data_IF_387590268550
#
_entry.id   IF_387590268550
#
_cell.length_a   1.000
_cell.length_b   1.000
_cell.length_c   1.000
_cell.angle_alpha   90.00
_cell.angle_beta   90.00
_cell.angle_gamma   90.00
#
_symmetry.space_group_name_H-M   'P 1'
#
loop_
_entity.id
_entity.type
_entity.pdbx_description
1 polymer ?
#
# COMPACT_ATOMS: atom_id res chain seq x y z
N UNK A 1 -5.69 13.35 5.77
CA UNK A 1 -7.04 13.87 5.92
C UNK A 1 -8.27 12.85 6.96
N UNK A 2 -8.37 11.83 6.50
CA UNK A 2 -8.98 10.59 7.72
C UNK A 2 -8.39 9.89 8.43
N UNK A 3 -6.61 10.40 8.99
CA UNK A 3 -5.96 9.57 9.87
C UNK A 3 -6.54 9.99 11.59
N UNK A 4 -6.29 8.17 12.04
CA UNK A 4 -7.20 8.00 12.99
C UNK A 4 -8.58 8.35 13.48
N UNK A 5 -9.59 8.48 12.07
CA UNK A 5 -10.68 8.60 11.89
C UNK A 5 -11.72 7.14 12.04
N UNK A 6 -11.59 6.97 13.16
CA UNK A 6 -11.62 5.45 13.79
C UNK A 6 -13.06 5.08 13.40
N UNK A 7 -14.36 6.19 13.33
CA UNK A 7 -15.65 5.58 13.08
C UNK A 7 -16.34 5.94 11.56
N UNK A 8 -14.92 6.77 11.15
CA UNK A 8 -15.45 6.80 9.66
C UNK A 8 -15.77 6.19 8.13
N UNK A 9 -16.31 5.84 7.78
CA UNK A 9 -16.70 4.45 6.67
C UNK A 9 -17.80 5.06 5.44
N UNK A 10 -18.01 6.46 5.28
CA UNK A 10 -18.39 6.96 3.89
C UNK A 10 -18.19 6.64 3.07
N UNK A 11 -18.85 6.08 1.60
CA UNK A 11 -18.34 6.10 0.47
C UNK A 11 -17.52 7.89 -0.21
N UNK A 12 -16.21 7.29 -0.81
CA UNK A 12 -15.52 8.37 -1.53
C UNK A 12 -15.28 7.94 -2.76
N UNK A 13 -16.02 6.90 -2.96
CA UNK A 13 -15.28 7.03 -4.84
C UNK A 13 -15.46 7.77 -6.17
N UNK A 14 -16.55 8.98 -5.45
CA UNK A 14 -16.74 9.69 -6.54
C UNK A 14 -15.80 10.75 -6.66
N UNK A 15 -15.03 10.86 -5.45
CA UNK A 15 -14.12 12.12 -5.05
C UNK A 15 -13.13 12.24 -6.60
N UNK A 16 -12.82 13.10 -7.33
CA UNK A 16 -11.67 13.87 -8.04
C UNK A 16 -11.00 13.70 -7.29
N UNK A 17 -9.79 13.14 -7.41
CA UNK A 17 -8.35 13.14 -6.87
C UNK A 17 -7.14 13.19 -7.43
N UNK A 18 -7.37 13.30 -9.05
CA UNK A 18 -6.78 13.34 -10.21
C UNK A 18 -5.54 14.22 -10.03
N UNK A 19 -5.41 15.33 -9.02
CA UNK A 19 -4.65 16.58 -8.92
C UNK A 19 -4.01 16.17 -7.65
N UNK A 20 -4.15 15.30 -7.09
CA UNK A 20 -3.60 14.96 -5.53
C UNK A 20 -2.26 14.35 -5.88
N UNK A 21 -1.03 15.04 -5.08
CA UNK A 21 0.35 14.43 -5.41
C UNK A 21 0.44 13.62 -3.97
N UNK A 22 0.18 13.41 -3.16
CA UNK A 22 0.45 12.88 -1.73
C UNK A 22 -1.52 12.23 -1.33
N UNK A 23 -0.68 11.15 -0.75
CA UNK A 23 -1.92 10.52 -0.06
C UNK A 23 -1.14 9.91 1.57
N UNK A 24 -0.36 10.52 2.19
CA UNK A 24 0.53 10.15 2.66
C UNK A 24 0.05 9.77 4.20
N UNK A 25 -0.02 8.74 5.11
CA UNK A 25 -1.05 8.62 6.27
C UNK A 25 -2.41 8.81 6.50
N UNK A 26 -3.09 8.65 4.85
CA UNK A 26 -4.48 9.52 4.46
C UNK A 26 -5.38 8.72 5.27
N UNK A 27 -5.36 7.28 5.42
CA UNK A 27 -6.36 6.45 6.24
C UNK A 27 -5.81 5.63 7.67
N UNK A 28 -4.14 6.61 7.89
CA UNK A 28 -3.73 5.30 9.34
C UNK A 28 -4.54 5.39 10.50
N UNK A 29 -5.25 4.14 11.11
CA UNK A 29 -5.54 4.08 11.80
C UNK A 29 -7.26 4.07 11.67
N UNK A 30 -7.38 4.52 10.48
CA UNK A 30 -9.20 4.72 10.26
C UNK A 30 -9.67 2.94 10.32
N UNK A 31 -9.89 2.98 11.46
CA UNK A 31 -9.97 1.19 11.46
C UNK A 31 -11.40 0.82 11.06
N UNK A 32 -12.57 1.73 11.06
CA UNK A 32 -13.68 1.63 10.33
C UNK A 32 -14.07 1.47 8.86
N UNK A 33 -13.00 2.15 8.29
CA UNK A 33 -13.10 2.14 7.28
C UNK A 33 -12.78 1.23 6.02
N UNK A 34 -13.93 0.70 4.94
CA UNK A 34 -13.79 -0.29 4.22
C UNK A 34 -14.41 0.06 3.04
N UNK A 35 -14.64 0.99 2.50
CA UNK A 35 -15.21 1.87 0.77
C UNK A 35 -14.19 1.61 -0.18
N UNK A 36 -14.70 1.49 -1.68
CA UNK A 36 -13.84 1.22 -2.71
C UNK A 36 -13.00 2.05 -2.96
N UNK A 37 -12.69 2.46 -3.24
CA UNK A 37 -11.30 3.39 -4.00
C UNK A 37 -10.82 2.72 -4.93
N UNK A 38 -11.07 1.79 -5.69
CA UNK A 38 -10.53 1.34 -6.81
C UNK A 38 -10.70 1.84 -8.42
N UNK A 39 -11.35 2.65 -8.07
CA UNK A 39 -11.82 3.86 -9.29
C UNK A 39 -11.24 5.66 -9.21
N UNK A 40 -10.33 5.76 -8.09
CA UNK A 40 -9.59 6.73 -7.73
C UNK A 40 -8.59 6.78 -9.07
N UNK A 41 -8.29 8.01 -9.30
CA UNK A 41 -7.19 7.79 -10.62
C UNK A 41 -6.23 8.77 -9.74
N UNK A 42 -5.26 7.58 -9.52
CA UNK A 42 -3.85 8.60 -8.32
C UNK A 42 -3.17 8.84 -8.95
N UNK A 43 -3.07 8.72 -10.79
CA UNK A 43 -1.62 8.68 -11.33
C UNK A 43 -0.58 10.16 -11.13
N UNK A 44 -1.03 11.25 -10.31
CA UNK A 44 -0.08 12.17 -9.77
C UNK A 44 0.89 11.65 -8.56
N UNK A 45 0.37 11.16 -7.85
CA UNK A 45 0.64 10.74 -6.45
C UNK A 45 1.48 10.12 -6.73
N UNK A 46 2.66 10.96 -5.83
CA UNK A 46 4.40 10.39 -5.28
C UNK A 46 4.43 9.79 -3.92
N UNK A 47 3.98 10.02 -2.95
CA UNK A 47 4.21 9.48 -1.77
C UNK A 47 2.75 8.89 -1.16
N UNK A 48 2.61 7.95 -0.66
CA UNK A 48 1.59 6.92 0.00
C UNK A 48 2.12 6.49 1.06
N UNK A 49 3.24 7.08 1.71
CA UNK A 49 3.61 6.22 3.05
C UNK A 49 2.55 5.95 3.76
N UNK A 50 2.14 5.16 4.50
CA UNK A 50 1.63 5.25 5.90
C UNK A 50 -0.14 4.96 5.37
N UNK A 51 -0.58 5.04 3.88
CA UNK A 51 -1.63 4.91 3.63
C UNK A 51 -2.74 4.13 4.30
N UNK A 52 -2.79 3.30 4.64
CA UNK A 52 -3.57 2.05 4.95
C UNK A 52 -3.18 1.26 6.53
N UNK A 53 -1.72 2.17 6.98
CA UNK A 53 -1.47 1.35 7.85
C UNK A 53 -2.37 1.31 9.64
N UNK A 54 -2.56 0.42 9.87
CA UNK A 54 -2.91 0.57 11.34
C UNK A 54 -4.43 -0.15 10.70
N UNK A 55 -5.16 -0.83 9.86
CA UNK A 55 -6.31 -0.20 9.02
C UNK A 55 -7.08 -1.94 8.98
N UNK A 56 -8.47 -1.88 8.74
CA UNK A 56 -8.62 -3.32 8.12
C UNK A 56 -9.23 -3.07 6.82
N UNK A 57 -8.68 -2.36 5.93
CA UNK A 57 -8.86 -2.00 4.41
C UNK A 57 -8.28 -3.31 4.00
N UNK A 58 -9.51 -3.83 3.16
CA UNK A 58 -9.24 -5.38 2.38
C UNK A 58 -10.41 -4.93 1.17
N UNK A 59 -10.39 -3.56 0.03
CA UNK A 59 -10.58 -3.29 -1.26
C UNK A 59 -9.55 -3.72 -2.21
N UNK A 60 -10.01 -3.50 -3.94
CA UNK A 60 -9.34 -3.63 -4.72
C UNK A 60 -8.64 -2.32 -5.00
N UNK A 61 -7.01 -2.51 -5.11
CA UNK A 61 -6.86 -1.12 -5.75
C UNK A 61 -5.53 -1.64 -6.61
N UNK A 62 -6.09 -2.96 -7.38
CA UNK A 62 -5.26 -2.84 -8.87
C UNK A 62 -5.58 -2.72 -10.17
N UNK A 63 -6.47 -1.28 -9.80
CA UNK A 63 -6.86 -0.57 -11.08
C UNK A 63 -5.58 1.09 -10.79
N UNK A 64 -5.24 0.98 -9.93
CA UNK A 64 -4.30 1.91 -9.16
C UNK A 64 -3.47 2.29 -10.58
N UNK A 65 -3.27 3.13 -10.95
CA UNK A 65 -1.77 3.81 -11.64
C UNK A 65 -1.36 4.20 -10.80
N UNK A 66 0.43 3.34 -10.18
CA UNK A 66 1.17 3.78 -9.21
C UNK A 66 2.63 4.01 -9.72
N UNK A 67 2.47 4.62 -10.56
CA UNK A 67 3.89 4.37 -11.45
C UNK A 67 4.67 5.74 -11.29
N UNK A 68 4.14 7.11 -10.89
CA UNK A 68 5.01 8.23 -10.29
C UNK A 68 4.88 7.99 -8.81
N UNK A 69 4.60 7.32 -8.09
CA UNK A 69 4.95 6.85 -6.30
C UNK A 69 6.08 6.12 -6.55
N UNK A 70 7.01 7.25 -5.52
CA UNK A 70 8.69 7.21 -5.13
C UNK A 70 8.68 6.56 -3.73
N UNK A 71 7.37 7.00 -2.84
CA UNK A 71 7.70 6.44 -1.37
C UNK A 71 6.44 5.46 -0.99
N UNK A 72 6.45 4.02 -0.37
CA UNK A 72 5.49 3.07 -0.33
C UNK A 72 5.92 3.11 1.08
N UNK A 73 6.56 3.26 2.07
CA UNK A 73 6.84 3.16 3.67
C UNK A 73 5.65 3.09 4.36
N UNK A 74 5.99 1.88 5.14
CA UNK A 74 4.09 1.94 5.92
C UNK A 74 3.24 1.60 5.56
N UNK A 75 3.08 1.59 3.99
CA UNK A 75 1.49 1.79 3.47
C UNK A 75 0.50 0.84 3.56
N UNK A 76 1.28 -0.52 4.43
CA UNK A 76 0.21 -1.87 4.79
C UNK A 76 0.89 -2.19 6.07
N UNK A 77 1.71 -1.55 6.86
CA UNK A 77 1.95 -1.90 7.95
C UNK A 77 0.90 -1.98 9.12
N UNK A 78 0.92 -3.15 9.87
CA UNK A 78 -0.59 -3.99 10.55
C UNK A 78 -1.61 -3.58 9.78
N UNK A 79 -2.03 -3.73 8.81
CA UNK A 79 -3.10 -3.59 7.50
C UNK A 79 -3.58 -5.19 7.78
N UNK A 80 -4.25 -5.79 9.15
CA UNK A 80 -4.17 -6.99 9.07
C UNK A 80 -5.25 -7.82 8.40
N UNK A 81 -5.79 -7.05 7.78
CA UNK A 81 -7.19 -7.89 6.84
C UNK A 81 -6.66 -7.65 5.10
N UNK A 82 -5.45 -6.32 4.92
CA UNK A 82 -5.72 -6.65 3.34
C UNK A 82 -4.91 -7.70 2.54
N UNK A 83 -5.34 -8.15 1.63
CA UNK A 83 -4.90 -9.53 0.69
C UNK A 83 -5.41 -9.15 -0.69
N UNK A 84 -5.16 -7.80 -1.09
CA UNK A 84 -6.21 -7.56 -2.58
C UNK A 84 -4.66 -8.24 -3.55
N UNK A 85 -4.91 -8.27 -4.51
CA UNK A 85 -3.66 -8.27 -6.03
C UNK A 85 -3.41 -7.16 -6.34
N UNK A 86 -1.79 -7.44 -6.19
CA UNK A 86 -0.95 -5.73 -6.55
C UNK A 86 0.12 -5.92 -7.52
N UNK A 87 0.13 -7.34 -8.26
CA UNK A 87 1.37 -7.85 -9.13
C UNK A 87 1.18 -6.77 -10.35
N UNK A 88 -0.04 -6.27 -10.39
CA UNK A 88 0.29 -5.40 -11.99
C UNK A 88 0.74 -3.79 -11.61
N UNK A 89 0.62 -3.76 -10.39
CA UNK A 89 1.29 -2.32 -9.84
C UNK A 89 2.55 -2.14 -10.56
N UNK A 90 2.93 -0.83 -11.23
CA UNK A 90 3.55 -0.63 -11.71
C UNK A 90 4.96 0.06 -10.64
N UNK A 91 6.15 -0.47 -9.82
CA UNK A 91 6.49 0.06 -8.62
C UNK A 91 7.77 0.34 -9.14
N UNK A 92 8.15 0.66 -10.46
CA UNK A 92 9.48 1.09 -10.91
C UNK A 92 10.31 2.48 -10.63
N UNK A 93 9.43 3.38 -9.92
CA UNK A 93 9.92 4.36 -9.81
C UNK A 93 10.14 4.42 -7.86
N UNK A 94 9.26 3.56 -7.54
CA UNK A 94 9.32 3.50 -5.69
C UNK A 94 10.78 3.24 -5.13
N UNK A 95 11.41 4.50 -4.04
CA UNK A 95 12.88 4.21 -3.92
C UNK A 95 12.85 3.44 -2.23
N UNK A 96 11.33 3.48 -1.95
CA UNK A 96 11.48 3.12 -0.68
C UNK A 96 10.37 2.54 -0.19
N UNK A 97 10.29 1.01 0.31
CA UNK A 97 9.12 0.36 0.68
C UNK A 97 9.32 -0.47 2.24
N UNK A 98 10.37 0.47 3.46
CA UNK A 98 10.78 0.16 4.39
C UNK A 98 8.90 -0.06 5.46
N UNK A 99 9.20 -0.82 5.89
CA UNK A 99 7.97 -1.66 6.82
C UNK A 99 6.83 -1.56 5.99
N UNK A 100 6.69 -2.06 4.62
CA UNK A 100 5.72 -2.24 3.91
C UNK A 100 4.24 -2.75 4.26
N UNK A 101 4.71 -4.18 4.18
CA UNK A 101 3.80 -4.96 4.77
C UNK A 101 4.28 -5.30 6.40
N UNK A 102 4.86 -5.00 6.89
CA UNK A 102 5.36 -5.29 8.62
C UNK A 102 3.99 -5.24 9.19
N UNK A 103 3.97 -6.44 9.84
CA UNK A 103 2.75 -7.04 10.29
C UNK A 103 1.49 -6.89 9.84
N UNK A 104 1.16 -7.10 8.24
CA UNK A 104 -0.08 -7.38 7.43
C UNK A 104 -0.34 -9.04 7.46
N UNK A 105 -0.79 -9.53 8.35
CA UNK A 105 -0.96 -10.82 8.78
C UNK A 105 -1.47 -11.90 8.06
N UNK A 106 -2.36 -11.15 7.05
CA UNK A 106 -3.22 -11.80 6.02
C UNK A 106 -2.73 -11.32 4.33
N UNK A 107 -1.74 -10.75 4.23
CA UNK A 107 -1.61 -10.44 2.85
C UNK A 107 -0.76 -12.15 2.37
N UNK A 108 -0.57 -12.42 1.31
CA UNK A 108 -0.49 -13.55 0.63
C UNK A 108 -0.68 -13.53 -0.74
N UNK A 109 -0.42 -12.36 -1.67
CA UNK A 109 -0.54 -12.14 -2.89
C UNK A 109 0.84 -12.07 -3.63
N UNK A 110 0.95 -12.53 -4.99
CA UNK A 110 1.77 -12.38 -5.69
C UNK A 110 2.46 -11.36 -5.83
N UNK A 111 4.12 -11.15 -5.95
CA UNK A 111 4.87 -9.50 -6.32
C UNK A 111 5.42 -9.66 -7.30
N UNK A 112 6.12 -10.81 -8.09
CA UNK A 112 7.09 -11.00 -9.05
C UNK A 112 7.03 -10.89 -10.64
N UNK A 113 5.92 -9.83 -10.54
CA UNK A 113 6.43 -9.14 -11.53
C UNK A 113 7.13 -7.51 -11.01
N UNK A 114 6.79 -7.52 -9.81
CA UNK A 114 7.42 -5.86 -9.58
C UNK A 114 8.99 -6.16 -9.80
N UNK A 115 9.27 -4.55 -10.24
CA UNK A 115 10.86 -4.61 -10.50
C UNK A 115 11.24 -3.76 -9.40
N UNK A 116 11.88 -3.70 -8.72
CA UNK A 116 12.28 -2.92 -7.64
C UNK A 116 13.56 -2.76 -7.34
N UNK A 117 14.42 -3.04 -8.72
CA UNK A 117 15.75 -2.33 -8.82
C UNK A 117 16.02 -1.24 -8.09
N UNK A 118 15.13 -0.24 -8.45
CA UNK A 118 15.29 1.41 -7.64
C UNK A 118 15.02 1.45 -6.13
N UNK A 119 14.38 0.67 -5.86
CA UNK A 119 14.49 0.53 -4.02
C UNK A 119 15.64 0.00 -3.29
N UNK A 120 15.84 1.34 -2.70
CA UNK A 120 17.10 2.06 -2.03
C UNK A 120 16.91 0.87 -0.47
N UNK A 121 15.24 0.75 0.20
CA UNK A 121 15.47 0.62 1.51
C UNK A 121 13.99 -0.45 1.79
N UNK A 122 14.15 -1.66 2.35
CA UNK A 122 12.99 -2.69 2.34
C UNK A 122 13.10 -3.31 3.67
N UNK A 123 14.30 -2.47 4.55
CA UNK A 123 14.25 -3.43 5.85
C UNK A 123 12.95 -3.59 6.63
N UNK A 124 12.80 -4.73 6.87
CA UNK A 124 11.31 -5.28 7.74
C UNK A 124 9.84 -5.40 6.65
N UNK A 125 10.64 -5.32 5.70
CA UNK A 125 8.93 -5.45 4.64
C UNK A 125 8.08 -6.03 5.05
N UNK A 126 8.54 -7.40 5.39
CA UNK A 126 7.41 -8.69 5.45
C UNK A 126 7.99 -8.89 6.86
N UNK A 127 7.72 -8.35 7.84
CA UNK A 127 8.58 -8.28 9.49
C UNK A 127 7.08 -8.65 9.89
N UNK A 128 6.36 -10.00 10.59
CA UNK A 128 4.98 -10.57 10.94
C UNK A 128 4.51 -10.22 10.01
N UNK A 129 4.51 -10.47 9.12
CA UNK A 129 3.53 -10.83 7.55
C UNK A 129 3.60 -12.57 7.64
N UNK A 130 2.96 -12.94 8.57
CA UNK A 130 2.78 -14.23 8.84
C UNK A 130 2.34 -15.24 7.66
N UNK A 131 1.59 -14.94 6.85
CA UNK A 131 0.98 -15.63 5.87
C UNK A 131 1.80 -15.78 4.37
N UNK A 132 2.61 -14.54 4.88
CA UNK A 132 3.53 -13.97 3.31
C UNK A 132 4.22 -15.22 2.87
N UNK A 133 4.41 -16.06 1.70
CA UNK A 133 5.02 -17.17 1.58
C UNK A 133 4.94 -17.07 -0.15
N UNK A 134 4.78 -15.99 -0.95
CA UNK A 134 5.28 -15.79 -2.10
C UNK A 134 6.90 -15.40 -2.81
N UNK A 135 7.07 -16.13 -3.61
CA UNK A 135 8.52 -15.14 -3.94
C UNK A 135 8.50 -14.12 -4.55
N UNK A 136 9.80 -13.59 -3.75
CA UNK A 136 10.07 -12.35 -3.64
C UNK A 136 11.59 -12.10 -3.91
N UNK A 137 11.97 -11.45 -4.91
CA UNK A 137 13.03 -11.56 -5.72
C UNK A 137 13.75 -10.08 -5.54
N UNK A 138 14.37 -9.82 -4.87
CA UNK A 138 15.34 -8.27 -5.18
C UNK A 138 16.96 -8.76 -4.58
N UNK A 139 17.72 -8.57 -5.25
CA UNK A 139 19.30 -9.10 -5.48
C UNK A 139 19.76 -8.81 -3.72
N UNK A 140 19.46 -7.85 -3.48
CA UNK A 140 19.73 -7.18 -2.25
C UNK A 140 19.52 -7.22 -0.96
N UNK A 141 17.83 -7.83 -1.05
CA UNK A 141 17.28 -8.48 0.61
C UNK A 141 16.76 -9.74 0.33
N UNK A 142 17.15 -10.01 1.76
CA UNK A 142 16.92 -11.61 2.70
C UNK A 142 16.05 -11.25 3.71
N UNK A 143 15.25 -12.37 3.37
CA UNK A 143 14.23 -11.77 4.85
C UNK A 143 14.83 -12.84 5.94
#
# INVERSE_FOLDING_TARGET
MFRAARSFNQPLNKWNVSNVTTMSWMFTNASSFKQPLNKWNVSNVKNMNGMFSETRFNQPLDNWNVSNVTSMHFMFQGASSFNQPLNNWDVSSVTDMWDMFNGATSFNQPLNKWNVSNVEDMESMFSGATSFNQPFHAPWYSS
#
